data_IF_974556678286
#
_entry.id   IF_974556678286
#
_cell.length_a   1.000
_cell.length_b   1.000
_cell.length_c   1.000
_cell.angle_alpha   90.00
_cell.angle_beta   90.00
_cell.angle_gamma   90.00
#
_symmetry.space_group_name_H-M   'P 1'
#
loop_
_entity.id
_entity.type
_entity.pdbx_description
1 polymer ?
#
# COMPACT_ATOMS: atom_id res chain seq x y z
N UNK A 1 -9.36 -18.22 13.88
CA UNK A 1 -8.73 -17.33 12.96
C UNK A 1 -7.22 -17.54 12.55
N UNK A 2 -7.22 -17.45 11.31
CA UNK A 2 -5.39 -17.46 10.80
C UNK A 2 -4.93 -16.29 11.08
N UNK A 3 -4.06 -16.55 12.04
CA UNK A 3 -3.22 -15.73 12.84
C UNK A 3 -2.36 -14.87 11.12
N UNK A 4 -3.02 -13.89 11.01
CA UNK A 4 -2.13 -12.54 9.90
C UNK A 4 -1.48 -11.52 10.40
N UNK A 5 -0.22 -11.26 10.05
CA UNK A 5 0.57 -9.96 10.23
C UNK A 5 0.47 -9.11 9.13
N UNK A 6 0.94 -7.91 9.52
CA UNK A 6 1.00 -6.86 8.09
C UNK A 6 2.52 -6.65 8.50
N UNK A 7 2.76 -6.34 6.82
CA UNK A 7 3.96 -6.00 6.45
C UNK A 7 3.74 -4.39 6.02
N UNK A 8 4.30 -3.28 6.08
CA UNK A 8 4.62 -1.81 5.73
C UNK A 8 5.61 -1.68 4.80
N UNK A 9 5.59 -1.54 3.87
CA UNK A 9 6.70 -1.42 2.45
C UNK A 9 7.19 0.13 2.78
N UNK A 10 8.16 0.62 3.98
CA UNK A 10 8.78 1.93 3.98
C UNK A 10 9.96 2.13 3.60
N UNK A 11 11.10 1.27 2.64
CA UNK A 11 12.10 1.39 2.66
C UNK A 11 12.88 2.50 0.87
N UNK A 12 11.81 2.56 0.16
CA UNK A 12 12.37 3.19 -1.14
C UNK A 12 12.89 4.73 -0.60
N UNK A 13 13.67 5.04 -1.57
CA UNK A 13 13.95 6.47 -1.36
C UNK A 13 13.12 7.78 -2.10
N UNK A 14 12.03 7.33 -2.74
CA UNK A 14 11.31 8.30 -3.05
C UNK A 14 11.98 9.69 -3.79
N UNK A 15 12.73 9.34 -4.70
CA UNK A 15 13.79 9.78 -5.59
C UNK A 15 13.00 10.88 -6.27
N UNK A 16 11.21 10.72 -6.69
CA UNK A 16 10.60 11.56 -7.78
C UNK A 16 10.21 12.76 -6.38
N UNK A 17 10.24 12.18 -5.22
CA UNK A 17 9.51 13.67 -4.06
C UNK A 17 10.91 14.91 -3.93
N UNK A 18 12.02 14.58 -4.80
CA UNK A 18 12.98 15.94 -4.98
C UNK A 18 13.38 16.55 -3.37
N UNK A 19 13.38 15.43 -2.56
CA UNK A 19 13.48 16.14 -1.20
C UNK A 19 14.52 14.97 -0.44
N UNK A 20 15.28 15.56 0.63
CA UNK A 20 16.20 14.53 1.26
C UNK A 20 15.05 13.89 2.28
N UNK A 21 14.09 14.01 2.74
CA UNK A 21 13.17 13.63 4.03
C UNK A 21 12.36 12.27 3.40
N UNK A 22 12.41 11.48 4.14
CA UNK A 22 12.47 9.94 3.12
C UNK A 22 10.69 10.46 3.13
N UNK A 23 10.05 9.74 1.56
CA UNK A 23 9.18 9.81 1.08
C UNK A 23 7.75 9.57 2.65
N UNK A 24 7.63 8.55 3.22
CA UNK A 24 6.97 8.31 3.82
C UNK A 24 6.86 9.23 4.85
N UNK A 25 7.68 10.16 4.96
CA UNK A 25 7.65 10.83 6.04
C UNK A 25 7.28 12.01 5.81
N UNK A 26 7.17 12.14 4.54
CA UNK A 26 6.52 14.02 3.48
C UNK A 26 4.80 13.81 4.02
N UNK A 27 4.57 15.14 4.68
CA UNK A 27 3.07 15.46 5.32
C UNK A 27 1.92 15.26 4.73
N UNK A 28 1.09 14.79 5.22
CA UNK A 28 -0.29 15.48 4.56
C UNK A 28 -0.90 15.91 5.59
N UNK A 29 -1.69 16.97 5.93
CA UNK A 29 -2.55 17.68 6.72
C UNK A 29 -1.28 17.47 8.16
N UNK A 30 -0.31 17.88 8.04
CA UNK A 30 0.29 17.74 8.85
C UNK A 30 1.35 16.54 10.09
N UNK A 31 0.09 15.26 9.72
CA UNK A 31 0.88 14.09 9.76
C UNK A 31 1.86 13.56 8.49
N UNK A 32 2.98 12.70 9.28
CA UNK A 32 3.76 11.66 8.04
C UNK A 32 2.45 10.43 7.61
N UNK A 33 3.01 10.53 5.72
CA UNK A 33 1.98 9.00 5.43
C UNK A 33 1.88 8.23 5.70
N UNK A 34 3.05 7.62 6.59
CA UNK A 34 3.34 6.51 7.29
C UNK A 34 2.49 6.07 8.45
N UNK A 35 2.03 7.66 9.39
CA UNK A 35 0.79 7.61 10.27
C UNK A 35 -0.49 7.00 9.66
N UNK A 36 -0.41 7.38 8.89
CA UNK A 36 -2.39 7.26 7.88
C UNK A 36 -2.50 5.59 7.79
N UNK A 37 -0.95 5.13 7.33
CA UNK A 37 -0.81 3.86 7.14
C UNK A 37 -0.67 2.85 8.49
N UNK A 38 -0.15 3.07 9.07
CA UNK A 38 0.00 2.55 10.64
C UNK A 38 -1.56 2.41 11.17
N UNK A 39 -2.44 3.70 11.35
CA UNK A 39 -3.70 3.76 12.08
C UNK A 39 -4.74 3.30 11.00
N UNK A 40 -4.54 2.70 9.80
CA UNK A 40 -5.67 1.87 9.20
C UNK A 40 -5.53 0.87 9.64
N UNK A 41 -4.04 0.27 10.34
CA UNK A 41 -3.85 -1.26 9.64
C UNK A 41 -3.85 -1.59 10.84
N UNK A 42 -3.07 -0.90 12.00
CA UNK A 42 -2.96 -1.63 13.75
C UNK A 42 -4.10 -2.10 14.04
N UNK A 43 -5.29 -1.04 13.99
CA UNK A 43 -6.69 -2.12 14.51
C UNK A 43 -6.89 -3.33 14.41
N UNK A 44 -6.47 -3.70 12.82
CA UNK A 44 -7.13 -5.12 12.56
C UNK A 44 -6.19 -6.41 12.70
N UNK A 45 -4.58 -5.72 13.36
CA UNK A 45 -3.50 -7.29 13.22
C UNK A 45 -3.22 -7.22 14.70
N UNK A 46 -4.11 -6.58 15.66
CA UNK A 46 -3.65 -6.41 16.95
C UNK A 46 -1.93 -6.52 17.24
N UNK A 47 -1.61 -5.34 17.19
CA UNK A 47 -0.41 -4.78 17.08
C UNK A 47 0.91 -5.84 16.15
N UNK A 48 0.31 -6.64 15.65
CA UNK A 48 1.21 -7.76 14.38
C UNK A 48 1.73 -7.00 13.21
N UNK A 49 2.59 -5.69 13.43
CA UNK A 49 2.40 -4.97 12.63
C UNK A 49 3.96 -4.58 12.00
N UNK A 50 4.73 -4.60 11.68
CA UNK A 50 6.27 -4.13 10.82
C UNK A 50 6.08 -3.95 9.69
N UNK A 51 7.06 -2.84 10.07
CA UNK A 51 7.34 -2.14 8.81
C UNK A 51 9.08 -2.27 8.16
N UNK A 52 8.92 -2.00 6.97
CA UNK A 52 10.46 -2.29 6.20
C UNK A 52 10.96 -1.59 6.13
N UNK A 53 12.09 -0.73 6.33
CA UNK A 53 12.86 0.70 6.61
C UNK A 53 14.30 0.15 5.59
N UNK A 54 14.66 1.39 5.10
CA UNK A 54 16.28 1.24 4.44
C UNK A 54 16.87 2.69 4.11
N UNK A 55 16.48 3.47 2.94
CA UNK A 55 16.95 4.46 3.16
C UNK A 55 16.26 5.53 3.96
N UNK A 56 17.63 6.23 4.72
CA UNK A 56 17.48 6.68 5.77
C UNK A 56 16.59 6.47 7.01
N UNK A 57 16.41 5.24 7.29
CA UNK A 57 15.81 3.68 8.60
C UNK A 57 15.79 5.08 9.74
N UNK A 58 16.98 5.41 10.05
CA UNK A 58 16.92 6.02 11.64
C UNK A 58 16.11 7.37 11.18
N UNK A 59 15.40 7.85 10.59
CA UNK A 59 14.52 9.04 10.50
C UNK A 59 13.33 8.78 10.62
N UNK A 60 12.86 7.66 10.20
CA UNK A 60 11.87 6.95 10.31
C UNK A 60 11.41 6.38 11.79
N UNK A 61 12.39 5.72 12.17
CA UNK A 61 12.83 4.78 13.57
C UNK A 61 12.43 6.14 14.43
N UNK A 62 13.18 6.99 14.32
CA UNK A 62 12.78 8.19 15.15
C UNK A 62 11.28 8.84 15.24
N UNK A 63 10.56 8.72 14.40
CA UNK A 63 9.39 9.34 13.88
C UNK A 63 8.05 8.58 14.45
N UNK A 64 8.69 7.04 15.31
CA UNK A 64 7.52 6.14 14.98
C UNK A 64 8.59 5.58 16.26
N UNK A 65 8.64 5.67 17.56
CA UNK A 65 9.61 4.86 18.26
C UNK A 65 8.36 3.51 18.63
N UNK A 66 7.75 3.54 18.76
CA UNK A 66 6.26 2.31 19.01
C UNK A 66 6.24 1.62 17.48
N UNK A 67 6.46 1.54 16.64
CA UNK A 67 6.76 0.45 15.42
C UNK A 67 7.90 -0.68 15.89
N UNK A 68 7.64 -1.87 15.05
CA UNK A 68 8.51 -2.59 14.98
C UNK A 68 9.01 -2.84 13.80
N UNK A 69 10.69 -2.82 13.35
CA UNK A 69 11.17 -2.18 12.08
C UNK A 69 11.99 -3.67 11.81
N UNK A 70 12.05 -3.92 10.42
CA UNK A 70 12.32 -4.61 9.73
C UNK A 70 13.58 -3.65 8.50
N UNK A 71 14.80 -4.06 8.84
CA UNK A 71 15.86 -3.14 7.83
C UNK A 71 16.27 -3.93 6.57
N UNK A 72 15.41 -3.16 5.18
CA UNK A 72 16.32 -3.48 4.05
C UNK A 72 17.74 -2.83 3.73
N UNK A 73 18.91 -3.55 3.96
CA UNK A 73 20.18 -2.98 3.44
C UNK A 73 20.13 -1.77 2.50
N UNK A 74 19.63 -2.75 1.19
CA UNK A 74 19.65 -2.59 -0.12
C UNK A 74 18.49 -2.55 -0.80
N UNK A 75 18.11 -1.54 -1.28
CA UNK A 75 16.41 -1.16 -2.05
C UNK A 75 16.48 -1.74 -3.33
N UNK A 76 16.51 -3.28 -3.05
CA UNK A 76 16.47 -4.06 -4.35
C UNK A 76 14.98 -4.67 -5.04
N UNK A 77 14.23 -3.46 -4.55
CA UNK A 77 12.58 -3.75 -4.94
C UNK A 77 11.69 -4.58 -4.10
N UNK A 78 10.40 -4.76 -3.96
CA UNK A 78 9.21 -4.67 -3.32
C UNK A 78 9.38 -6.20 -2.61
N UNK A 79 9.79 -7.24 -3.75
CA UNK A 79 9.95 -8.34 -3.07
C UNK A 79 11.20 -8.91 -2.00
N UNK A 80 12.09 -8.05 -2.59
CA UNK A 80 13.14 -7.86 -1.52
C UNK A 80 13.19 -7.59 -0.37
N UNK A 81 12.10 -6.74 -0.53
CA UNK A 81 11.43 -6.39 1.25
C UNK A 81 10.89 -7.04 1.85
N UNK A 82 10.00 -8.22 1.05
CA UNK A 82 9.47 -8.90 1.98
C UNK A 82 10.44 -10.16 2.49
N UNK A 83 11.62 -10.61 1.56
CA UNK A 83 12.11 -11.81 1.82
C UNK A 83 13.38 -10.92 2.78
N UNK A 84 13.33 -9.98 3.02
CA UNK A 84 13.75 -9.03 3.90
C UNK A 84 12.93 -9.26 5.66
N UNK A 85 11.70 -9.77 5.53
CA UNK A 85 11.16 -9.34 6.10
C UNK A 85 10.23 -10.85 7.03
N UNK A 86 10.70 -11.76 5.58
CA UNK A 86 10.59 -13.55 6.38
C UNK A 86 10.69 -13.96 8.03
N UNK A 87 12.39 -13.59 8.26
CA UNK A 87 12.80 -13.94 9.88
C UNK A 87 12.11 -13.61 10.32
N UNK A 88 11.57 -12.17 10.62
CA UNK A 88 10.55 -11.80 11.52
C UNK A 88 9.17 -12.75 11.68
N UNK A 89 8.29 -12.83 10.37
CA UNK A 89 7.05 -13.27 10.42
C UNK A 89 7.15 -15.06 10.53
N UNK A 90 8.07 -15.58 10.63
CA UNK A 90 8.08 -17.34 10.64
C UNK A 90 7.73 -17.38 11.76
N UNK A 91 6.89 -18.18 11.94
CA UNK A 91 6.36 -18.63 13.35
C UNK A 91 5.26 -17.71 13.90
N UNK A 92 5.11 -16.34 13.49
CA UNK A 92 4.81 -15.49 14.13
C UNK A 92 3.17 -15.57 13.38
N UNK A 93 2.75 -16.00 12.27
CA UNK A 93 1.89 -15.78 11.76
C UNK A 93 1.88 -16.82 10.35
N UNK A 94 0.60 -17.07 9.64
CA UNK A 94 0.49 -17.94 8.74
C UNK A 94 0.09 -17.43 7.50
N UNK A 95 -0.15 -16.13 7.55
CA UNK A 95 -0.77 -15.37 6.39
C UNK A 95 0.46 -13.84 6.31
N UNK A 96 0.76 -13.27 5.59
CA UNK A 96 0.97 -11.61 5.42
C UNK A 96 0.35 -10.51 4.81
N UNK A 97 -0.08 -9.69 5.18
CA UNK A 97 -0.93 -8.50 4.51
C UNK A 97 0.25 -7.31 3.95
N UNK A 98 0.90 -7.27 3.03
CA UNK A 98 2.16 -6.62 2.62
C UNK A 98 1.08 -5.45 1.74
N UNK A 99 1.60 -4.26 2.84
CA UNK A 99 1.12 -2.80 2.14
C UNK A 99 1.81 -1.70 2.05
N UNK A 100 1.97 -0.70 0.92
CA UNK A 100 2.99 0.62 0.85
C UNK A 100 2.34 1.33 1.74
N UNK A 101 3.56 1.97 2.31
CA UNK A 101 3.60 2.84 3.35
C UNK A 101 3.26 4.19 3.15
N UNK A 102 3.30 4.82 1.86
CA UNK A 102 2.97 5.68 0.93
C UNK A 102 1.48 6.23 0.75
N UNK A 103 0.60 5.20 0.75
CA UNK A 103 -0.83 5.29 0.56
C UNK A 103 -1.56 5.93 1.62
N UNK A 104 -1.94 7.58 1.85
CA UNK A 104 -2.12 8.14 3.09
C UNK A 104 -3.73 8.13 3.40
N UNK A 105 -4.37 7.55 2.21
CA UNK A 105 -5.56 7.93 1.86
C UNK A 105 -6.42 6.63 2.13
N UNK A 106 -5.65 5.20 2.39
CA UNK A 106 -5.63 3.99 2.96
C UNK A 106 -6.83 3.79 4.49
N UNK A 107 -7.69 3.24 4.57
CA UNK A 107 -8.53 3.52 5.47
C UNK A 107 -8.92 2.00 6.02
N UNK A 108 -8.80 1.81 7.29
CA UNK A 108 -9.37 0.65 8.39
C UNK A 108 -10.09 -0.52 7.85
N UNK A 109 -11.40 0.33 7.06
CA UNK A 109 -12.52 -0.75 6.23
C UNK A 109 -11.89 -1.11 5.10
N UNK A 110 -10.92 -0.24 4.31
CA UNK A 110 -10.83 -1.14 3.28
C UNK A 110 -9.67 -2.06 3.67
N UNK A 111 -8.94 -2.06 4.68
CA UNK A 111 -7.70 -3.13 5.12
C UNK A 111 -8.60 -4.09 5.52
N UNK A 112 -9.98 -4.15 6.55
CA UNK A 112 -10.37 -5.36 6.79
C UNK A 112 -11.09 -5.98 5.45
N UNK A 113 -12.04 -5.20 4.64
CA UNK A 113 -12.41 -5.79 3.22
C UNK A 113 -11.62 -6.65 2.63
N UNK A 114 -10.69 -6.12 2.39
CA UNK A 114 -9.25 -6.72 1.88
C UNK A 114 -9.13 -8.13 2.06
N UNK A 115 -8.83 -8.20 3.79
CA UNK A 115 -8.73 -9.25 4.37
C UNK A 115 -9.65 -10.45 4.89
N UNK A 116 -10.71 -9.96 4.47
CA UNK A 116 -11.79 -10.54 4.06
C UNK A 116 -11.92 -11.35 3.40
N UNK A 117 -12.18 -10.48 1.75
CA UNK A 117 -12.18 -11.00 1.14
C UNK A 117 -11.09 -12.12 0.18
N UNK A 118 -10.34 -11.56 0.93
CA UNK A 118 -8.64 -12.53 1.03
C UNK A 118 -9.15 -14.15 1.15
N UNK A 119 -9.89 -14.26 2.19
CA UNK A 119 -10.33 -15.51 2.30
C UNK A 119 -10.03 -16.93 1.67
N UNK A 120 -9.45 -17.95 1.66
CA UNK A 120 -9.33 -18.80 1.37
C UNK A 120 -8.61 -18.68 -0.30
N UNK A 121 -7.73 -18.21 -0.60
CA UNK A 121 -7.19 -17.50 -1.35
C UNK A 121 -5.17 -17.89 -0.60
N UNK A 122 -4.65 -18.49 -1.92
CA UNK A 122 -3.09 -19.23 -1.34
C UNK A 122 -2.71 -17.62 -1.40
N UNK A 123 -3.07 -16.45 -2.39
CA UNK A 123 -2.47 -14.95 -2.45
C UNK A 123 -3.33 -14.25 -3.00
N UNK A 124 -3.82 -13.23 -2.51
CA UNK A 124 -4.91 -12.39 -2.71
C UNK A 124 -3.85 -10.95 -3.15
N UNK A 125 -4.74 -10.04 -4.11
CA UNK A 125 -4.77 -8.94 -4.15
C UNK A 125 -5.14 -8.01 -4.42
N UNK A 126 -5.29 -6.64 -3.97
CA UNK A 126 -5.99 -5.24 -4.18
C UNK A 126 -5.75 -5.02 -6.11
N UNK A 127 -7.18 -5.12 -6.99
CA UNK A 127 -6.88 -4.07 -7.70
C UNK A 127 -8.23 -2.89 -7.50
N UNK A 128 -8.05 -2.11 -8.65
CA UNK A 128 -8.34 -0.83 -9.08
C UNK A 128 -8.77 -0.76 -10.43
N UNK A 129 -9.68 -0.25 -10.96
CA UNK A 129 -9.49 0.45 -12.71
C UNK A 129 -9.28 1.90 -12.28
N UNK A 130 -8.34 2.20 -13.11
CA UNK A 130 -8.43 3.39 -13.86
C UNK A 130 -8.48 4.02 -14.82
N UNK A 131 -9.10 5.07 -15.69
CA UNK A 131 -9.13 5.68 -17.09
C UNK A 131 -8.45 5.77 -17.31
N UNK A 132 -6.82 6.23 -17.05
CA UNK A 132 -5.53 6.16 -17.02
C UNK A 132 -4.95 5.27 -16.24
N UNK A 133 -4.19 3.86 -17.01
CA UNK A 133 -3.50 3.04 -15.97
C UNK A 133 -1.96 3.70 -15.28
N UNK A 134 -1.27 4.91 -16.17
CA UNK A 134 -0.27 5.83 -15.88
C UNK A 134 0.96 4.72 -15.51
N UNK A 135 1.58 4.86 -13.92
CA UNK A 135 2.95 4.15 -13.70
C UNK A 135 2.35 2.63 -12.64
N UNK A 136 1.30 1.92 -12.75
CA UNK A 136 0.53 1.40 -12.35
C UNK A 136 0.71 0.39 -12.78
N UNK A 137 0.88 -1.44 -12.14
CA UNK A 137 1.23 -2.35 -12.71
C UNK A 137 -0.08 -2.58 -13.33
N UNK A 138 -0.26 -3.69 -14.15
CA UNK A 138 -1.41 -3.59 -15.28
C UNK A 138 -1.49 -4.99 -15.05
N UNK A 139 -2.96 -5.58 -14.69
CA UNK A 139 -3.66 -7.00 -14.33
C UNK A 139 -4.04 -7.61 -15.35
N UNK A 140 -3.07 -8.81 -15.58
CA UNK A 140 -3.48 -9.43 -16.79
C UNK A 140 -4.22 -10.26 -16.24
N UNK A 141 -5.16 -10.81 -17.64
CA UNK A 141 -6.21 -11.94 -17.11
C UNK A 141 -6.01 -12.79 -18.45
N UNK A 142 -7.20 -14.05 -18.21
CA UNK A 142 -6.68 -14.93 -19.25
C UNK A 142 -8.10 -14.81 -19.79
N UNK A 143 -8.61 -16.08 -20.92
CA UNK A 143 -10.26 -15.34 -21.60
C UNK A 143 -11.35 -15.82 -20.54
N UNK A 144 -10.80 -16.80 -19.42
CA UNK A 144 -11.61 -17.07 -18.80
C UNK A 144 -11.67 -16.27 -17.99
N UNK A 145 -11.01 -15.11 -17.37
CA UNK A 145 -11.24 -13.93 -16.25
C UNK A 145 -10.06 -14.53 -15.41
N UNK A 146 -9.56 -15.55 -15.39
CA UNK A 146 -8.68 -15.75 -14.50
C UNK A 146 -7.02 -14.81 -14.01
N UNK A 147 -6.99 -14.59 -13.11
CA UNK A 147 -5.22 -14.07 -13.07
C UNK A 147 -4.33 -14.92 -13.52
N UNK A 148 -3.90 -14.36 -14.41
CA UNK A 148 -2.22 -14.68 -15.19
C UNK A 148 -1.00 -13.66 -14.22
N UNK A 149 -0.93 -12.83 -14.53
CA UNK A 149 0.20 -12.18 -14.13
C UNK A 149 -0.46 -10.65 -13.51
N UNK A 150 0.68 -9.84 -12.94
CA UNK A 150 0.73 -8.33 -12.74
C UNK A 150 2.15 -8.11 -13.59
N UNK A 151 1.72 -7.06 -14.59
CA UNK A 151 3.07 -6.53 -15.35
C UNK A 151 3.40 -5.09 -15.01
N UNK A 152 4.41 -4.71 -14.60
CA UNK A 152 5.12 -3.70 -13.98
C UNK A 152 4.69 -2.66 -15.58
N UNK A 153 4.26 -1.47 -15.23
CA UNK A 153 4.60 -0.52 -16.56
C UNK A 153 5.20 0.00 -17.61
N UNK A 154 6.57 -0.35 -16.92
CA UNK A 154 7.72 -0.05 -17.64
C UNK A 154 7.92 -1.59 -18.48
N UNK A 155 7.76 -2.81 -18.45
CA UNK A 155 7.67 -4.31 -18.79
C UNK A 155 6.50 -4.43 -20.00
N UNK A 156 5.43 -3.26 -19.27
CA UNK A 156 4.40 -4.02 -20.26
C UNK A 156 4.39 -3.77 -21.31
N UNK A 157 4.67 -4.58 -22.65
CA UNK A 157 4.56 -4.86 -23.58
C UNK A 157 3.02 -5.23 -24.73
N UNK A 158 2.00 -4.50 -25.44
CA UNK A 158 0.69 -4.84 -26.14
C UNK A 158 0.64 -5.95 -27.29
N UNK A 159 2.34 -6.23 -26.99
CA UNK A 159 2.50 -7.28 -28.38
C UNK A 159 2.04 -8.79 -27.61
N UNK A 160 2.86 -8.80 -26.42
CA UNK A 160 2.42 -9.67 -25.74
C UNK A 160 1.60 -10.11 -24.85
N UNK A 161 0.84 -9.00 -24.10
CA UNK A 161 -0.42 -9.13 -23.29
C UNK A 161 -1.67 -8.29 -23.68
N UNK A 162 -1.48 -8.15 -25.18
CA UNK A 162 -2.76 -7.25 -25.37
C UNK A 162 -2.92 -6.19 -25.58
N UNK A 163 -4.39 -5.35 -25.25
CA UNK A 163 -4.43 -3.75 -25.13
C UNK A 163 -4.08 -4.16 -23.24
N UNK A 164 -3.86 -2.28 -23.36
CA UNK A 164 -3.55 -2.13 -22.16
C UNK A 164 -4.95 -2.01 -21.05
N UNK A 165 -4.78 -2.88 -20.02
CA UNK A 165 -5.77 -3.44 -19.04
C UNK A 165 -6.27 -1.59 -18.26
N UNK A 166 -7.51 -1.31 -18.20
CA UNK A 166 -7.61 -0.87 -16.72
C UNK A 166 -8.00 -0.89 -15.50
N UNK A 167 -7.79 -2.00 -15.65
CA UNK A 167 -7.52 -3.09 -13.79
C UNK A 167 -5.94 -2.57 -13.92
N UNK A 168 -5.34 -2.22 -12.72
CA UNK A 168 -4.62 -1.99 -12.22
C UNK A 168 -4.26 -2.60 -10.67
N UNK A 169 -3.07 -2.69 -10.26
CA UNK A 169 -2.32 -3.70 -9.20
C UNK A 169 -2.52 -2.02 -8.27
N UNK A 170 -3.24 -2.24 -6.56
CA UNK A 170 -3.30 -1.12 -5.76
C UNK A 170 -2.25 -1.57 -4.88
N UNK A 171 -1.18 -2.18 -4.93
CA UNK A 171 -0.30 -2.58 -4.33
C UNK A 171 -0.23 -3.24 -2.60
N UNK A 172 -1.39 -3.96 -2.51
CA UNK A 172 -1.65 -4.63 -0.84
C UNK A 172 -1.80 -5.90 -1.49
N UNK A 173 -1.46 -6.84 -0.75
CA UNK A 173 -0.92 -8.20 -1.14
C UNK A 173 -1.14 -9.00 0.30
N UNK A 174 -2.12 -10.22 0.32
CA UNK A 174 -2.29 -11.06 0.96
C UNK A 174 -1.60 -12.62 0.96
N UNK A 175 -0.98 -13.09 1.52
CA UNK A 175 0.07 -14.26 0.91
C UNK A 175 0.09 -15.10 2.12
N UNK A 176 0.01 -16.41 1.55
CA UNK A 176 0.12 -17.69 2.67
C UNK A 176 1.68 -17.71 2.59
N UNK A 177 2.38 -17.57 4.12
CA UNK A 177 3.66 -17.64 4.31
C UNK A 177 4.35 -18.62 3.92
N UNK A 178 4.13 -19.94 4.28
CA UNK A 178 4.53 -20.94 3.47
C UNK A 178 4.87 -20.59 2.15
N UNK A 179 3.63 -20.41 1.08
CA UNK A 179 3.51 -20.01 0.10
C UNK A 179 4.72 -19.01 -0.63
N UNK A 180 5.16 -17.86 0.25
CA UNK A 180 5.91 -16.64 0.08
C UNK A 180 7.49 -17.21 0.33
N UNK A 181 7.63 -18.44 1.26
CA UNK A 181 8.80 -18.59 1.69
C UNK A 181 9.40 -19.05 0.28
N UNK A 182 8.75 -20.28 -0.54
CA UNK A 182 8.79 -21.22 -1.36
C UNK A 182 8.71 -20.00 -2.80
N UNK A 183 8.23 -19.13 -2.82
CA UNK A 183 8.32 -18.39 -4.51
C UNK A 183 9.24 -17.13 -4.23
N UNK A 184 9.73 -16.45 -3.06
CA UNK A 184 10.26 -15.46 -2.93
C UNK A 184 11.78 -15.73 -3.74
N UNK A 185 12.37 -16.91 -3.46
CA UNK A 185 13.53 -17.41 -3.77
C UNK A 185 13.66 -17.51 -5.48
N UNK A 186 12.65 -17.32 -5.86
CA UNK A 186 12.22 -17.85 -7.60
C UNK A 186 11.72 -16.40 -7.98
N UNK A 187 12.26 -15.34 -7.61
CA UNK A 187 11.70 -14.14 -7.70
C UNK A 187 13.04 -13.59 -8.22
N UNK A 188 13.03 -12.92 -9.98
CA UNK A 188 14.23 -12.92 -10.89
C UNK A 188 14.45 -10.85 -10.81
N UNK A 189 15.38 -10.50 -11.50
CA UNK A 189 15.30 -9.12 -11.48
C UNK A 189 15.74 -8.62 -12.70
N UNK A 190 15.55 -9.46 -13.57
CA UNK A 190 15.72 -9.81 -15.01
C UNK A 190 14.81 -9.01 -15.73
N UNK A 191 14.19 -7.50 -15.38
CA UNK A 191 13.51 -6.26 -16.04
C UNK A 191 14.48 -5.19 -16.00
N UNK A 192 13.49 -4.26 -16.92
CA UNK A 192 13.56 -2.70 -16.92
C UNK A 192 14.30 -2.18 -15.50
N UNK A 193 14.09 -2.02 -14.24
CA UNK A 193 14.66 -1.90 -13.45
C UNK A 193 15.39 -2.28 -12.46
N UNK A 194 15.55 -3.70 -12.82
CA UNK A 194 16.59 -4.66 -12.30
C UNK A 194 16.60 -4.90 -10.67
N UNK A 195 14.79 -4.85 -10.55
CA UNK A 195 14.51 -5.01 -9.04
C UNK A 195 13.66 -6.32 -8.69
N UNK A 196 13.46 -6.90 -7.59
CA UNK A 196 12.53 -8.16 -7.47
C UNK A 196 11.40 -7.34 -7.17
N UNK A 197 10.47 -7.93 -7.80
CA UNK A 197 9.23 -7.34 -7.78
C UNK A 197 8.37 -8.13 -6.85
N UNK A 198 7.61 -7.88 -6.08
CA UNK A 198 6.57 -8.66 -5.52
C UNK A 198 5.52 -9.44 -6.09
N UNK A 199 5.03 -8.66 -7.66
CA UNK A 199 4.40 -9.00 -8.55
C UNK A 199 4.51 -9.87 -9.05
N UNK A 200 5.71 -10.59 -9.07
CA UNK A 200 6.16 -11.77 -9.81
C UNK A 200 5.61 -12.47 -8.84
N UNK A 201 5.45 -12.71 -7.92
CA UNK A 201 4.36 -13.87 -6.67
C UNK A 201 3.46 -14.15 -7.76
N UNK A 202 2.76 -13.36 -8.48
CA UNK A 202 1.33 -13.29 -8.47
C UNK A 202 1.50 -14.92 -9.86
N UNK A 203 2.30 -14.17 -11.04
CA UNK A 203 2.96 -15.59 -12.27
C UNK A 203 3.64 -16.65 -11.46
N UNK A 204 4.23 -16.65 -10.59
CA UNK A 204 4.35 -18.11 -9.76
C UNK A 204 3.90 -18.47 -9.31
N UNK A 205 2.78 -18.17 -8.37
CA UNK A 205 1.62 -18.92 -7.67
C UNK A 205 0.95 -19.35 -9.21
N UNK A 206 0.60 -18.20 -9.86
CA UNK A 206 -0.45 -18.94 -11.03
C UNK A 206 0.24 -20.40 -11.68
N UNK A 207 1.32 -19.80 -12.04
CA UNK A 207 1.83 -21.38 -12.58
C UNK A 207 1.67 -22.77 -12.02
N UNK A 208 1.94 -22.59 -10.35
CA UNK A 208 2.16 -23.46 -9.81
C UNK A 208 0.63 -24.12 -9.40
N UNK A 209 -0.64 -23.43 -9.70
CA UNK A 209 -2.16 -24.08 -9.37
C UNK A 209 -2.81 -23.45 -8.71
N UNK A 210 -1.87 -22.19 -7.72
CA UNK A 210 -2.12 -22.31 -6.52
C UNK A 210 -3.68 -21.06 -7.09
N UNK A 211 -4.31 -20.87 -5.80
CA UNK A 211 -5.75 -19.52 -5.62
C UNK A 211 -5.25 -18.73 -5.54
N UNK A 212 -4.78 -18.18 -6.77
CA UNK A 212 -4.89 -16.52 -6.67
C UNK A 212 -6.25 -15.95 -7.50
N UNK A 213 -6.23 -14.61 -6.18
CA UNK A 213 -7.19 -13.62 -6.54
C UNK A 213 -7.04 -12.29 -6.78
N UNK A 214 -7.54 -11.21 -7.56
CA UNK A 214 -7.64 -10.61 -7.55
C UNK A 214 -9.16 -9.69 -6.67
N UNK A 215 -8.52 -9.05 -5.97
CA UNK A 215 -9.82 -8.32 -5.07
C UNK A 215 -9.79 -6.94 -5.92
N UNK A 216 -11.25 -6.55 -5.97
CA UNK A 216 -11.39 -5.43 -6.62
C UNK A 216 -11.79 -4.36 -5.22
N UNK A 217 -11.15 -3.39 -5.12
CA UNK A 217 -11.37 -2.39 -3.80
C UNK A 217 -12.00 -1.05 -4.62
N UNK A 218 -12.22 -1.04 -5.54
CA UNK A 218 -13.36 -0.35 -6.00
C UNK A 218 -12.24 0.89 -7.48
N UNK A 219 -13.21 1.95 -7.26
CA UNK A 219 -12.72 3.00 -8.33
C UNK A 219 -11.82 4.22 -7.60
N UNK A 220 -11.47 4.41 -6.33
CA UNK A 220 -11.19 5.22 -6.04
C UNK A 220 -9.67 5.79 -5.90
N UNK A 221 -9.33 6.81 -5.19
CA UNK A 221 -7.89 6.79 -4.74
C UNK A 221 -7.50 6.80 -3.67
N UNK A 222 -8.14 5.65 -2.91
CA UNK A 222 -7.76 5.34 -1.64
C UNK A 222 -6.69 4.71 -1.67
N UNK A 223 -6.50 3.35 -2.62
CA UNK A 223 -5.41 3.01 -2.73
C UNK A 223 -4.14 3.15 -3.39
N UNK A 224 -4.11 4.46 -3.76
CA UNK A 224 -2.98 5.08 -4.66
C UNK A 224 -2.11 5.92 -4.01
N UNK A 225 -0.54 5.15 -4.20
CA UNK A 225 0.61 5.88 -3.42
C UNK A 225 0.97 6.92 -4.27
N UNK A 226 1.16 7.84 -3.56
CA UNK A 226 2.14 8.95 -3.09
C UNK A 226 3.42 9.18 -3.98
N UNK A 227 3.67 9.78 -5.19
CA UNK A 227 4.95 9.19 -5.40
C UNK A 227 6.06 10.73 -5.72
N UNK A 228 5.26 11.64 -6.38
CA UNK A 228 5.18 13.18 -6.65
C UNK A 228 4.78 13.90 -6.07
N UNK A 229 5.25 15.39 -5.74
CA UNK A 229 4.85 16.38 -4.97
C UNK A 229 3.71 16.57 -5.72
N UNK A 230 2.85 16.65 -6.64
CA UNK A 230 1.70 16.71 -7.44
C UNK A 230 0.60 15.56 -6.92
N UNK A 231 1.41 14.34 -6.99
CA UNK A 231 0.26 13.60 -6.05
C UNK A 231 -0.10 13.38 -4.55
N UNK A 232 1.23 13.81 -3.91
CA UNK A 232 1.14 14.72 -2.13
C UNK A 232 0.21 15.63 -2.16
N UNK A 233 -0.02 16.77 -2.91
CA UNK A 233 -0.69 17.92 -3.30
C UNK A 233 -2.40 16.92 -3.29
N UNK A 234 -2.73 16.73 -4.69
CA UNK A 234 -3.95 15.96 -4.59
C UNK A 234 -4.35 14.69 -3.54
N UNK A 235 -3.90 14.04 -3.07
CA UNK A 235 -4.19 13.71 -1.89
C UNK A 235 -4.19 14.56 -0.35
N UNK A 236 -2.92 15.27 -0.44
CA UNK A 236 -4.02 15.69 0.88
C UNK A 236 -5.56 16.91 0.58
N UNK A 237 -5.72 17.24 -0.79
CA UNK A 237 -7.08 17.90 -0.89
C UNK A 237 -7.89 17.27 -0.58
N UNK A 238 -7.72 16.13 -1.05
CA UNK A 238 -8.99 14.57 -1.17
C UNK A 238 -9.22 14.51 0.27
N UNK A 239 -8.28 14.30 1.07
CA UNK A 239 -8.18 14.01 2.41
C UNK A 239 -8.56 15.12 3.16
N UNK A 240 -8.24 16.53 2.88
CA UNK A 240 -8.92 17.87 3.68
C UNK A 240 -10.72 17.71 3.72
N UNK A 241 -10.93 18.00 2.47
CA UNK A 241 -12.67 17.54 2.45
C UNK A 241 -12.73 16.69 2.65
N UNK A 242 -12.57 15.38 2.81
CA UNK A 242 -12.61 14.40 4.04
C UNK A 242 -13.46 14.83 4.83
N UNK A 243 -12.21 15.37 5.45
CA UNK A 243 -12.07 15.62 6.98
C UNK A 243 -13.18 16.99 7.26
N UNK A 244 -13.01 18.09 5.99
CA UNK A 244 -14.00 19.38 6.38
C UNK A 244 -15.35 18.68 6.23
N UNK A 245 -16.03 17.87 5.44
CA UNK A 245 -17.32 16.90 5.57
C UNK A 245 -17.69 15.98 6.54
N UNK A 246 -16.67 15.86 6.98
CA UNK A 246 -16.75 14.55 8.60
C UNK A 246 -17.24 15.89 9.61
N UNK A 247 -16.36 16.63 9.91
CA UNK A 247 -16.34 17.75 10.57
C UNK A 247 -17.93 18.77 10.53
N UNK A 248 -17.82 19.19 9.32
CA UNK A 248 -19.41 19.68 9.22
C UNK A 248 -20.71 18.77 9.81
N UNK A 249 -20.55 17.87 9.30
CA UNK A 249 -21.94 16.83 9.57
C UNK A 249 -21.80 16.10 10.96
N UNK A 250 -20.86 16.53 11.88
CA UNK A 250 -20.73 16.26 13.17
C UNK A 250 -21.19 17.46 13.94
N UNK A 251 -21.58 18.79 13.49
CA UNK A 251 -21.96 19.76 14.13
C UNK A 251 -20.95 20.93 14.00
N UNK A 252 -19.65 20.56 13.73
CA UNK A 252 -18.98 21.68 14.09
C UNK A 252 -19.12 22.51 13.09
N UNK A 253 -19.31 24.30 13.32
CA UNK A 253 -19.11 25.35 12.28
C UNK A 253 -18.04 25.88 12.02
N UNK A 254 -17.89 25.72 9.92
CA UNK A 254 -16.36 26.00 9.59
C UNK A 254 -16.15 27.18 8.53
N UNK A 255 -15.81 28.33 9.00
CA UNK A 255 -15.74 29.69 8.42
C UNK A 255 -14.26 29.24 7.47
N UNK A 256 -14.76 29.66 5.93
CA UNK A 256 -14.05 29.51 4.91
C UNK A 256 -13.39 27.75 4.56
N UNK A 257 -14.18 26.67 4.65
CA UNK A 257 -14.42 25.52 4.72
C UNK A 257 -12.68 25.23 4.04
N UNK A 258 -12.63 25.74 2.78
CA UNK A 258 -11.71 25.51 1.46
C UNK A 258 -10.09 25.82 2.65
N UNK A 259 -10.25 26.99 3.46
CA UNK A 259 -8.79 27.35 3.91
C UNK A 259 -8.30 26.11 5.21
N UNK A 260 -9.56 25.52 5.60
CA UNK A 260 -9.11 24.89 7.06
C UNK A 260 -8.50 23.68 6.72
N UNK A 261 -7.48 23.32 7.58
CA UNK A 261 -6.23 22.38 7.26
C UNK A 261 -6.02 21.53 8.82
N UNK A 262 -7.18 20.44 8.92
CA UNK A 262 -7.13 19.85 10.33
C UNK A 262 -6.46 18.59 9.93
N UNK A 263 -5.60 17.78 10.99
CA UNK A 263 -5.61 16.61 10.93
C UNK A 263 -6.69 15.74 11.20
N UNK A 264 -6.75 14.80 10.05
CA UNK A 264 -7.86 13.69 10.75
C UNK A 264 -8.01 13.08 11.82
N UNK A 265 -6.49 13.27 12.43
CA UNK A 265 -6.50 12.53 13.99
C UNK A 265 -6.80 13.38 15.13
N UNK A 266 -6.75 14.51 14.78
CA UNK A 266 -7.46 15.55 15.53
C UNK A 266 -8.76 15.46 15.85
N UNK A 267 -9.27 15.34 17.09
CA UNK A 267 -10.58 15.16 17.88
C UNK A 267 -11.34 17.00 18.28
N UNK A 268 -11.84 17.29 17.44
CA UNK A 268 -12.79 18.25 17.37
C UNK A 268 -14.50 17.92 17.93
N UNK A 269 -14.90 18.34 19.22
CA UNK A 269 -15.89 18.67 19.49
C UNK A 269 -17.21 19.25 18.72
N UNK A 270 -18.61 18.69 18.64
CA UNK A 270 -19.86 19.55 17.95
C UNK A 270 -19.83 20.54 18.93
N UNK A 271 -20.11 21.34 17.98
CA UNK A 271 -20.38 23.03 18.27
C UNK A 271 -18.90 23.77 18.36
N UNK A 272 -18.02 23.40 18.17
CA UNK A 272 -16.90 23.87 17.85
C UNK A 272 -16.65 25.32 16.65
N UNK A 273 -16.10 26.25 16.83
CA UNK A 273 -16.30 27.37 15.58
C UNK A 273 -14.82 27.69 15.08
N UNK A 274 -14.97 27.08 13.75
CA UNK A 274 -13.61 26.84 13.22
C UNK A 274 -13.47 27.87 12.15
N UNK A 275 -12.38 29.04 12.13
CA UNK A 275 -11.98 30.08 10.98
C UNK A 275 -10.47 29.70 10.28
N UNK A 276 -10.45 29.69 8.69
CA UNK A 276 -9.53 28.92 8.33
C UNK A 276 -8.61 30.07 7.97
#
# INVERSE_FOLDING_TARGET
MLQTAALILAAGKGTRMHSDKPKVLQTVLGEPMLRYVLEAVRPVFDGRVLVVVGHQAGMVEAAFPDASFVHQEQQLGTGHALMQAMPALEGQCERVLVVNGDTPLLSEDVVRHFVEASEGADLAFATIELDDPAAYGRVVRAADGSVRAIVEAKDYDPALYGPEPHEVNAGMYCVRLDLAARLLPRIGNANKSGEYYITDLISLAVAEGCKVQGVQCGRDESLMGVNSPLELSRSEEFLRERVVDGLLRSGVMLHAPALVRISPLATVEPGAEITG
#
